data_IF_307347757426
#
_entry.id   IF_307347757426
#
_cell.length_a   1.000
_cell.length_b   1.000
_cell.length_c   1.000
_cell.angle_alpha   90.00
_cell.angle_beta   90.00
_cell.angle_gamma   90.00
#
_symmetry.space_group_name_H-M   'P 1'
#
loop_
_entity.id
_entity.type
_entity.pdbx_description
1 polymer ?
#
# COMPACT_ATOMS: atom_id res chain seq x y z
N UNK A 1 -15.03 -7.89 16.08
CA UNK A 1 -13.65 -7.58 16.43
C UNK A 1 -12.80 -7.45 15.78
N UNK A 2 -12.43 -8.93 15.03
CA UNK A 2 -10.97 -9.32 14.37
C UNK A 2 -10.99 -8.41 12.48
N UNK A 3 -12.32 -7.62 12.12
CA UNK A 3 -11.76 -6.87 11.13
C UNK A 3 -11.36 -5.62 11.28
N UNK A 4 -12.20 -5.24 12.24
CA UNK A 4 -11.54 -3.99 12.95
C UNK A 4 -10.13 -4.28 13.30
N UNK A 5 -9.70 -5.05 14.05
CA UNK A 5 -7.90 -5.05 14.45
C UNK A 5 -7.03 -5.63 12.85
N UNK A 6 -7.80 -6.17 11.84
CA UNK A 6 -7.07 -6.17 10.45
C UNK A 6 -7.01 -4.67 10.06
N UNK A 7 -8.00 -3.72 10.40
CA UNK A 7 -8.19 -2.50 9.44
C UNK A 7 -6.81 -2.04 10.27
N UNK A 8 -6.97 -1.88 11.67
CA UNK A 8 -5.57 -1.35 12.31
C UNK A 8 -4.66 -1.34 12.08
N UNK A 9 -4.27 -3.18 12.09
CA UNK A 9 -3.13 -3.41 11.13
C UNK A 9 -2.38 -2.76 9.87
N UNK A 10 -3.08 -2.98 8.95
CA UNK A 10 -3.21 -2.48 7.37
C UNK A 10 -2.63 -1.09 7.73
N UNK A 11 -3.08 0.03 8.70
CA UNK A 11 -3.05 1.46 8.90
C UNK A 11 -1.79 1.69 9.38
N UNK A 12 -1.39 0.67 10.15
CA UNK A 12 0.04 1.10 11.26
C UNK A 12 1.47 1.35 10.14
N UNK A 13 1.68 0.54 8.86
CA UNK A 13 2.93 1.01 8.51
C UNK A 13 2.68 2.21 7.35
N UNK A 14 1.92 2.63 6.93
CA UNK A 14 1.56 3.73 6.21
C UNK A 14 0.98 4.76 6.76
N UNK A 15 0.73 4.45 7.90
CA UNK A 15 0.33 5.95 8.75
C UNK A 15 2.10 6.35 9.68
N UNK A 16 2.69 5.75 9.68
CA UNK A 16 4.25 5.92 9.73
C UNK A 16 5.14 6.13 9.56
N UNK A 17 5.05 5.54 7.83
CA UNK A 17 6.21 5.64 6.57
C UNK A 17 5.63 7.15 5.82
N UNK A 18 4.35 7.24 5.74
CA UNK A 18 4.03 8.15 4.70
C UNK A 18 4.43 9.48 5.22
N UNK A 19 4.50 9.85 6.48
CA UNK A 19 4.60 11.20 6.93
C UNK A 19 5.69 11.50 6.76
N UNK A 20 6.67 10.77 7.21
CA UNK A 20 9.02 10.44 6.64
C UNK A 20 8.49 10.82 5.00
N UNK A 21 8.12 9.88 4.58
CA UNK A 21 8.19 9.83 2.95
C UNK A 21 7.88 11.42 2.89
N UNK A 22 7.12 11.99 3.04
CA UNK A 22 6.36 13.44 2.75
C UNK A 22 7.25 14.26 3.21
N UNK A 23 7.51 14.17 4.39
CA UNK A 23 8.77 15.42 5.25
C UNK A 23 9.82 15.12 4.52
N UNK A 24 10.34 14.20 3.91
CA UNK A 24 11.65 14.01 2.49
C UNK A 24 11.02 14.68 1.36
N UNK A 25 10.25 14.61 0.79
CA UNK A 25 10.56 15.08 -0.37
C UNK A 25 9.93 16.43 -0.48
N UNK A 26 9.61 17.09 0.66
CA UNK A 26 9.21 18.10 1.24
C UNK A 26 10.85 19.37 0.99
N UNK A 27 10.97 18.23 2.38
CA UNK A 27 12.90 18.83 1.80
C UNK A 27 13.91 18.73 0.99
N UNK A 28 13.78 18.21 -0.06
CA UNK A 28 14.23 17.95 -1.37
C UNK A 28 13.13 18.61 -2.49
N UNK A 29 12.47 19.30 -2.25
CA UNK A 29 12.21 20.56 -2.90
C UNK A 29 10.46 19.69 -3.84
N UNK A 30 10.00 19.07 -3.47
CA UNK A 30 8.82 18.73 -3.95
C UNK A 30 7.37 19.03 -2.97
N UNK A 31 7.12 20.20 -2.86
CA UNK A 31 6.06 20.27 -1.76
C UNK A 31 4.54 20.33 -2.32
N UNK A 32 4.43 19.91 -3.71
CA UNK A 32 3.67 20.03 -4.79
C UNK A 32 2.68 18.45 -4.15
N UNK A 33 3.73 17.12 -3.31
CA UNK A 33 3.17 16.26 -2.67
C UNK A 33 2.18 16.06 -2.10
N UNK A 34 2.20 17.28 -1.57
CA UNK A 34 1.18 17.39 -0.25
C UNK A 34 0.03 18.15 -0.43
N UNK A 35 -0.15 18.72 -1.53
CA UNK A 35 -1.20 19.03 -2.15
C UNK A 35 -2.33 17.81 -3.07
N UNK A 36 -1.46 16.72 -3.10
CA UNK A 36 -2.21 15.44 -3.72
C UNK A 36 -3.06 15.09 -2.47
N UNK A 37 -4.41 14.83 -2.51
CA UNK A 37 -5.23 14.57 -1.31
C UNK A 37 -5.57 13.04 -1.67
N UNK A 38 -5.27 11.93 -2.71
CA UNK A 38 -4.86 10.70 -2.65
C UNK A 38 -3.20 9.88 -1.70
N UNK A 39 -2.75 10.85 -1.77
CA UNK A 39 -1.46 10.34 -0.72
C UNK A 39 -1.64 10.41 0.27
N UNK A 40 -2.49 11.15 0.99
CA UNK A 40 -2.85 11.22 2.75
C UNK A 40 -4.34 9.96 2.80
N UNK A 41 -4.65 9.53 2.02
CA UNK A 41 -5.46 8.53 1.70
C UNK A 41 -5.04 6.77 2.07
N UNK A 42 -3.61 6.78 1.11
CA UNK A 42 -2.90 5.52 1.50
C UNK A 42 -3.34 5.04 3.04
N UNK A 43 -3.14 5.27 3.95
CA UNK A 43 -3.12 4.73 4.92
C UNK A 43 -4.09 3.76 5.21
N UNK A 44 -5.93 4.70 4.39
CA UNK A 44 -6.96 4.58 4.63
C UNK A 44 -7.24 2.95 3.99
N UNK A 45 -6.88 3.13 2.71
CA UNK A 45 -6.94 2.24 1.26
C UNK A 45 -6.39 1.00 2.31
N UNK A 46 -5.33 0.79 2.32
CA UNK A 46 -4.34 -0.03 3.01
C UNK A 46 -4.77 -0.70 3.92
N UNK A 47 -5.88 0.05 5.26
CA UNK A 47 -6.50 -0.73 6.36
C UNK A 47 -7.58 -1.31 5.76
N UNK A 48 -8.53 -0.71 4.65
CA UNK A 48 -9.75 -0.90 4.10
C UNK A 48 -9.05 -2.38 3.45
N UNK A 49 -8.13 -2.49 2.53
CA UNK A 49 -7.41 -3.44 1.65
C UNK A 49 -7.18 -4.51 2.46
N UNK A 50 -6.57 -4.80 3.72
CA UNK A 50 -6.31 -5.31 4.66
C UNK A 50 -7.27 -6.56 5.35
N UNK A 51 -8.11 -5.12 6.00
CA UNK A 51 -9.73 -5.93 5.90
C UNK A 51 -10.41 -6.43 4.90
N UNK A 52 -10.24 -6.43 3.61
CA UNK A 52 -11.14 -7.12 2.47
C UNK A 52 -10.13 -8.18 2.10
N UNK A 53 -9.03 -8.64 2.54
CA UNK A 53 -8.54 -9.67 2.23
C UNK A 53 -8.98 -10.43 3.73
N UNK A 54 -9.25 -10.53 4.66
CA UNK A 54 -9.94 -10.84 5.77
C UNK A 54 -10.96 -11.22 5.10
N UNK A 55 -11.85 -10.41 4.85
CA UNK A 55 -13.36 -10.80 4.81
C UNK A 55 -13.59 -11.69 3.47
N UNK A 56 -12.94 -11.49 2.49
CA UNK A 56 -13.53 -11.94 0.64
C UNK A 56 -11.99 -12.86 0.36
N UNK A 57 -11.37 -11.81 0.15
CA UNK A 57 -10.04 -12.68 -0.42
C UNK A 57 -9.16 -13.93 -0.22
N UNK A 58 -9.09 -14.22 1.27
CA UNK A 58 -8.74 -15.36 1.76
C UNK A 58 -9.11 -16.67 1.37
N UNK A 59 -10.16 -16.41 0.69
CA UNK A 59 -11.20 -17.59 0.77
C UNK A 59 -11.03 -17.82 -0.42
N UNK A 60 -10.83 -16.72 -1.29
CA UNK A 60 -11.06 -16.75 -2.79
C UNK A 60 -9.86 -17.40 -3.47
N UNK A 61 -8.62 -16.75 -2.84
CA UNK A 61 -7.19 -16.70 -3.47
C UNK A 61 -6.72 -18.48 -3.67
N UNK A 62 -6.70 -18.98 -4.65
CA UNK A 62 -5.56 -20.02 -4.85
C UNK A 62 -4.47 -20.37 -4.30
N UNK A 63 -3.54 -21.17 -3.87
CA UNK A 63 -2.30 -21.42 -3.71
C UNK A 63 -2.04 -21.27 -1.95
N UNK A 64 -0.84 -21.26 -1.59
CA UNK A 64 0.01 -21.20 -0.42
C UNK A 64 -0.48 -20.16 0.15
N UNK A 65 -0.25 -19.94 1.55
CA UNK A 65 -0.61 -18.77 2.20
C UNK A 65 0.63 -17.69 1.74
N UNK A 66 1.72 -18.12 1.66
CA UNK A 66 2.69 -17.19 0.69
C UNK A 66 2.23 -16.22 -0.51
N UNK A 67 1.80 -17.69 -1.65
CA UNK A 67 1.51 -16.69 -2.92
C UNK A 67 -0.02 -15.91 -2.56
N UNK A 68 -0.69 -16.50 -1.47
CA UNK A 68 -2.20 -15.40 -1.33
C UNK A 68 -1.59 -14.35 -0.65
N UNK A 69 -0.62 -13.82 0.19
CA UNK A 69 -0.07 -12.57 0.49
C UNK A 69 0.39 -12.38 -0.57
N UNK A 70 1.48 -12.46 -1.67
CA UNK A 70 2.11 -12.31 -2.48
C UNK A 70 1.03 -11.04 -3.39
N UNK A 71 -0.11 -12.18 -4.38
CA UNK A 71 -0.87 -11.34 -4.76
C UNK A 71 -1.91 -10.30 -4.15
N UNK A 72 -2.19 -10.85 -2.85
CA UNK A 72 -2.93 -9.22 -2.38
C UNK A 72 -1.78 -7.93 -2.53
N UNK A 73 -0.99 -8.34 -1.56
CA UNK A 73 0.48 -7.03 -1.84
C UNK A 73 0.49 -6.74 -3.01
N UNK A 74 0.47 -7.41 -4.08
CA UNK A 74 0.70 -7.28 -5.72
C UNK A 74 -0.54 -6.67 -6.10
N UNK A 75 -1.72 -6.79 -5.89
CA UNK A 75 -2.68 -6.12 -6.34
C UNK A 75 -3.14 -4.99 -5.91
N UNK A 76 -2.63 -4.64 -4.72
CA UNK A 76 -2.86 -2.83 -4.18
C UNK A 76 -1.83 -2.06 -4.64
N UNK A 77 -0.57 -2.92 -4.35
CA UNK A 77 0.48 -2.05 -5.24
C UNK A 77 0.49 -1.36 -6.54
N UNK A 78 -0.21 -2.67 -7.27
CA UNK A 78 -0.98 -1.92 -8.76
C UNK A 78 -1.38 -1.01 -8.72
N UNK A 79 -2.78 -1.32 -7.56
CA UNK A 79 -4.14 -0.15 -8.04
C UNK A 79 -3.50 0.97 -7.62
N UNK A 80 -2.55 1.03 -7.08
CA UNK A 80 -1.98 2.70 -6.12
C UNK A 80 -0.93 3.00 -7.29
N UNK A 81 -0.24 2.00 -8.28
CA UNK A 81 0.25 2.75 -9.34
C UNK A 81 -0.65 2.98 -10.29
N UNK A 82 -1.39 2.83 -10.67
CA UNK A 82 -2.31 2.97 -11.61
C UNK A 82 -2.88 3.67 -11.35
N UNK A 83 -3.62 4.13 -10.29
CA UNK A 83 -4.16 5.82 -9.50
C UNK A 83 -2.95 6.83 -10.08
N UNK A 84 -1.77 6.54 -9.45
CA UNK A 84 -0.78 7.70 -9.05
C UNK A 84 -0.33 8.19 -10.15
N UNK A 85 -0.05 6.69 -11.27
CA UNK A 85 0.14 7.51 -12.89
C UNK A 85 -0.59 7.91 -13.43
N UNK A 86 -2.00 7.28 -13.91
CA UNK A 86 -2.98 7.57 -14.80
C UNK A 86 -3.89 9.03 -14.12
N UNK A 87 -4.03 9.34 -12.46
CA UNK A 87 -4.93 9.86 -12.70
C UNK A 87 -4.60 11.01 -12.01
N UNK A 88 -3.56 10.90 -11.02
CA UNK A 88 -2.92 11.63 -10.56
C UNK A 88 -1.19 12.38 -10.86
N UNK A 89 -1.01 11.79 -12.15
CA UNK A 89 0.20 11.90 -12.41
C UNK A 89 1.19 12.41 -11.54
N UNK A 90 1.38 11.53 -10.57
CA UNK A 90 2.60 11.46 -9.78
C UNK A 90 3.54 11.72 -9.95
N UNK A 91 4.17 10.87 -10.98
CA UNK A 91 5.58 10.39 -11.74
C UNK A 91 6.26 12.33 -12.41
N UNK A 92 5.31 12.54 -12.90
CA UNK A 92 5.41 14.19 -13.31
C UNK A 92 5.28 15.19 -12.23
N UNK A 93 4.21 14.78 -11.21
CA UNK A 93 4.79 16.21 -10.10
C UNK A 93 6.30 15.71 -9.14
N UNK A 94 6.87 14.56 -9.50
CA UNK A 94 8.02 14.21 -8.60
C UNK A 94 9.37 14.59 -10.18
N UNK A 95 8.76 15.09 -10.84
CA UNK A 95 9.83 15.28 -12.39
C UNK A 95 10.45 13.57 -12.72
N UNK A 96 9.66 12.87 -12.87
CA UNK A 96 9.98 11.57 -13.91
C UNK A 96 9.50 11.83 -15.24
N UNK A 97 9.77 12.11 -15.98
CA UNK A 97 9.38 12.26 -17.76
C UNK A 97 9.57 11.25 -18.22
N UNK A 98 10.81 9.83 -18.20
CA UNK A 98 11.47 8.58 -18.59
C UNK A 98 10.83 7.60 -18.42
N UNK A 99 10.81 8.10 -17.03
CA UNK A 99 10.49 6.74 -15.77
C UNK A 99 9.16 6.52 -15.16
N UNK A 100 8.00 6.94 -15.96
CA UNK A 100 6.66 7.44 -15.35
C UNK A 100 5.83 5.66 -15.16
N UNK A 101 6.90 5.18 -16.15
CA UNK A 101 5.46 3.98 -15.91
C UNK A 101 6.68 3.10 -14.70
N UNK A 102 8.38 3.65 -14.25
CA UNK A 102 8.53 1.94 -13.42
C UNK A 102 7.56 1.75 -11.90
N UNK A 103 6.64 2.66 -11.35
CA UNK A 103 6.15 2.23 -10.21
C UNK A 103 5.15 1.35 -10.63
N UNK A 104 4.34 1.15 -12.13
CA UNK A 104 3.79 -0.15 -12.51
C UNK A 104 4.34 -1.03 -12.05
N UNK A 105 5.75 -1.45 -12.42
CA UNK A 105 6.42 -2.68 -12.02
C UNK A 105 6.86 -2.65 -10.91
N UNK A 106 7.56 -1.66 -10.28
CA UNK A 106 7.99 -1.55 -8.50
C UNK A 106 7.13 -1.66 -7.74
N UNK A 107 6.21 -0.78 -7.84
CA UNK A 107 4.74 -0.91 -6.68
C UNK A 107 4.32 -2.47 -6.21
N UNK A 108 3.96 -2.87 -7.37
CA UNK A 108 3.48 -4.36 -7.18
C UNK A 108 4.50 -5.12 -6.17
N UNK A 109 5.77 -5.01 -6.45
CA UNK A 109 6.63 -5.81 -5.89
C UNK A 109 6.88 -5.57 -4.61
N UNK A 110 7.32 -4.38 -4.52
CA UNK A 110 7.76 -3.68 -2.84
C UNK A 110 6.16 -3.86 -2.22
N UNK A 111 5.20 -4.02 -2.37
CA UNK A 111 3.77 -3.36 -1.82
C UNK A 111 3.64 -5.52 -1.61
N UNK A 112 3.91 -6.49 -2.30
CA UNK A 112 3.53 -8.22 -2.29
C UNK A 112 5.28 -8.14 -0.94
N UNK A 113 6.20 -7.43 -1.03
CA UNK A 113 6.90 -7.57 -0.11
C UNK A 113 6.91 -6.91 1.29
N UNK A 114 6.44 -5.66 1.57
CA UNK A 114 5.63 -5.57 2.81
C UNK A 114 4.65 -6.06 2.94
N UNK A 115 3.86 -6.71 2.33
CA UNK A 115 2.86 -7.46 3.19
C UNK A 115 3.14 -8.64 3.77
N UNK A 116 4.28 -9.28 2.74
CA UNK A 116 4.78 -10.85 3.48
C UNK A 116 5.37 -10.17 5.18
N UNK A 117 6.73 -9.09 4.72
CA UNK A 117 6.83 -9.00 5.94
C UNK A 117 6.69 -7.80 7.13
N UNK A 118 5.66 -7.22 6.64
CA UNK A 118 4.98 -6.33 7.38
C UNK A 118 3.81 -6.41 7.96
N UNK A 119 2.66 -6.05 7.45
CA UNK A 119 1.78 -6.41 7.18
C UNK A 119 0.85 -7.89 7.98
N UNK A 120 1.49 -9.10 7.47
CA UNK A 120 1.23 -10.34 7.88
C UNK A 120 1.42 -10.22 9.66
N UNK A 121 2.97 -9.53 9.70
CA UNK A 121 3.83 -9.98 11.63
C UNK A 121 2.43 -9.46 12.17
N UNK A 122 1.98 -7.77 11.68
CA UNK A 122 1.18 -6.81 12.54
C UNK A 122 -0.16 -7.72 12.85
N UNK A 123 -0.50 -8.41 11.66
CA UNK A 123 -1.76 -9.39 11.66
C UNK A 123 -1.82 -10.11 12.45
N UNK A 124 -0.65 -10.87 12.74
CA UNK A 124 -0.42 -11.91 13.81
C UNK A 124 -0.01 -11.63 15.58
N UNK A 125 0.46 -10.30 15.26
CA UNK A 125 0.58 -9.69 16.85
C UNK A 125 -0.48 -9.13 17.50
N UNK A 126 -1.84 -8.79 16.49
CA UNK A 126 -3.12 -7.96 16.38
C UNK A 126 -4.22 -9.35 17.04
N UNK A 127 -3.25 -10.76 16.79
CA UNK A 127 -4.08 -11.87 16.99
C UNK A 127 -5.53 -11.78 15.91
N UNK A 128 -5.21 -11.58 14.57
CA UNK A 128 -6.13 -11.18 13.96
C UNK A 128 -6.11 -13.11 13.07
N UNK A 129 -6.82 -13.78 13.66
CA UNK A 129 -6.78 -15.10 13.09
C UNK A 129 -7.08 -15.31 11.49
N UNK A 130 -5.71 -16.06 11.03
CA UNK A 130 -5.58 -16.55 9.57
C UNK A 130 -7.35 -17.29 9.30
#
# INVERSE_FOLDING_TARGET
>A
MNYFRAFIAGTVLPTIVLPILLCTAITYGKPQLLGITFIHMIPVIWGIWNLLYFAICKNFLPGSLTVRYFLTGGSLGLLIAIYGIFWQKVPAALGFEEYQYYPLVLAPIVYAILWRYVVKPLNDLLCVKE
#
